data_IF_076107051846
#
_entry.id   IF_076107051846
#
_cell.length_a   1.000
_cell.length_b   1.000
_cell.length_c   1.000
_cell.angle_alpha   90.00
_cell.angle_beta   90.00
_cell.angle_gamma   90.00
#
_symmetry.space_group_name_H-M   'P 1'
#
loop_
_entity.id
_entity.type
_entity.pdbx_description
1 polymer ?
#
# COMPACT_ATOMS: atom_id res chain seq x y z
N UNK A 1 -6.76 -9.44 -7.75
CA UNK A 1 -6.35 -8.09 -8.37
C UNK A 1 -5.12 -8.31 -8.63
N UNK A 2 -4.32 -7.92 -10.34
CA UNK A 2 -3.40 -7.74 -10.12
C UNK A 2 -2.43 -6.86 -9.25
N UNK A 3 -1.40 -6.51 -8.21
CA UNK A 3 -1.28 -5.15 -7.52
C UNK A 3 0.33 -5.25 -7.94
N UNK A 4 0.76 -3.85 -9.11
CA UNK A 4 1.58 -3.22 -9.88
C UNK A 4 2.33 -2.67 -8.81
N UNK A 5 3.84 -2.48 -8.77
CA UNK A 5 4.72 -1.57 -8.20
C UNK A 5 5.28 -0.85 -9.28
N UNK A 6 5.13 0.33 -9.06
CA UNK A 6 5.77 1.80 -9.23
C UNK A 6 7.19 2.13 -8.75
N UNK A 7 8.02 2.23 -9.60
CA UNK A 7 9.26 2.45 -9.00
C UNK A 7 9.56 3.84 -7.72
N UNK A 8 8.30 4.43 -7.66
CA UNK A 8 8.49 5.29 -6.78
C UNK A 8 7.65 4.69 -5.29
N UNK A 9 6.92 3.77 -5.37
CA UNK A 9 6.82 2.90 -4.09
C UNK A 9 8.09 2.31 -3.93
N UNK A 10 8.70 1.93 -4.61
CA UNK A 10 9.67 0.74 -4.64
C UNK A 10 10.75 1.21 -3.23
N UNK A 11 10.65 2.73 -4.44
CA UNK A 11 12.37 4.03 -3.76
C UNK A 11 11.66 3.75 -2.05
N UNK A 12 10.14 4.39 -2.22
CA UNK A 12 9.77 5.12 -1.22
C UNK A 12 9.89 3.85 0.25
N UNK A 13 9.07 2.46 -0.21
CA UNK A 13 9.11 1.19 0.58
C UNK A 13 10.60 1.19 1.24
N UNK A 14 11.73 0.91 0.40
CA UNK A 14 13.05 0.45 0.73
C UNK A 14 13.76 1.54 1.91
N UNK A 15 13.08 3.16 1.77
CA UNK A 15 13.80 4.32 2.25
C UNK A 15 12.68 3.96 3.76
N UNK A 16 11.38 4.03 4.29
CA UNK A 16 11.06 3.80 5.40
C UNK A 16 11.36 2.99 6.01
N UNK A 17 11.29 1.41 5.65
CA UNK A 17 11.89 0.17 6.17
C UNK A 17 13.10 0.55 6.88
N UNK A 18 13.99 0.91 5.74
CA UNK A 18 15.74 1.29 6.17
C UNK A 18 15.33 1.97 7.68
N UNK A 19 14.37 2.82 7.54
CA UNK A 19 14.09 3.87 8.74
C UNK A 19 13.56 3.25 9.95
N UNK A 20 12.76 2.35 9.41
CA UNK A 20 11.65 2.01 10.73
C UNK A 20 11.59 0.43 10.35
N UNK A 21 12.47 -0.54 10.63
CA UNK A 21 12.26 -1.83 10.42
C UNK A 21 11.29 -2.50 10.64
N UNK A 22 10.06 -2.54 11.86
CA UNK A 22 9.02 -2.91 12.67
C UNK A 22 7.89 -2.28 11.75
N UNK A 23 8.17 -1.12 10.57
CA UNK A 23 7.08 -1.28 10.06
C UNK A 23 6.92 -2.02 8.29
N UNK A 24 7.99 -2.73 8.40
CA UNK A 24 8.19 -3.95 7.45
C UNK A 24 6.86 -4.71 7.32
N UNK A 25 6.78 -5.30 8.24
CA UNK A 25 5.73 -6.66 8.39
C UNK A 25 3.86 -5.98 8.19
N UNK A 26 3.69 -5.16 8.83
CA UNK A 26 2.63 -4.41 8.90
C UNK A 26 2.10 -3.93 7.22
N UNK A 27 3.31 -3.27 6.88
CA UNK A 27 3.08 -2.31 4.94
C UNK A 27 3.00 -4.14 4.32
N UNK A 28 3.73 -5.28 4.42
CA UNK A 28 3.74 -6.44 3.57
C UNK A 28 2.10 -6.93 3.59
N UNK A 29 2.02 -7.47 5.26
CA UNK A 29 0.26 -7.53 5.59
C UNK A 29 -0.54 -6.87 4.58
N UNK A 30 -0.94 -5.35 5.00
CA UNK A 30 -1.55 -4.58 4.14
C UNK A 30 -1.64 -4.40 2.61
N UNK A 31 -0.31 -4.54 2.19
CA UNK A 31 -0.06 -5.01 0.89
C UNK A 31 -0.90 -6.53 0.25
N UNK A 32 -0.99 -7.30 1.38
CA UNK A 32 -1.35 -8.85 0.80
C UNK A 32 -3.08 -8.75 0.70
N UNK A 33 -3.39 -8.43 1.80
CA UNK A 33 -5.16 -7.71 2.49
C UNK A 33 -5.37 -6.52 0.79
N UNK A 34 -4.40 -5.57 0.48
CA UNK A 34 -4.77 -4.98 -0.88
C UNK A 34 -5.32 -5.84 -1.88
N UNK A 35 -4.33 -7.16 -2.40
CA UNK A 35 -4.23 -8.35 -3.43
C UNK A 35 -5.29 -8.68 -3.55
N UNK A 36 -5.70 -9.21 -2.33
CA UNK A 36 -6.58 -9.99 -1.31
C UNK A 36 -8.37 -9.65 -2.09
N UNK A 37 -8.32 -8.40 -1.19
CA UNK A 37 -9.82 -7.65 -1.43
C UNK A 37 -9.37 -6.14 -1.14
N UNK A 38 -9.21 -5.30 -1.85
CA UNK A 38 -9.04 -3.96 -1.74
C UNK A 38 -9.81 -2.88 -1.07
N UNK A 39 -10.54 -3.39 -0.72
CA UNK A 39 -12.09 -2.97 -0.40
C UNK A 39 -12.38 -3.50 1.59
N UNK A 40 -11.85 -4.14 1.83
CA UNK A 40 -11.51 -4.96 3.18
C UNK A 40 -11.54 -4.03 4.20
N UNK A 41 -12.84 -4.02 5.21
CA UNK A 41 -13.20 -2.85 6.32
C UNK A 41 -11.76 -2.40 7.12
N UNK A 42 -10.80 -3.63 7.27
CA UNK A 42 -9.58 -3.74 8.24
C UNK A 42 -8.75 -2.70 7.43
N UNK A 43 -8.93 -2.27 6.01
CA UNK A 43 -7.75 -1.60 5.62
C UNK A 43 -8.17 -0.03 5.74
N UNK A 44 -9.89 0.05 6.36
CA UNK A 44 -10.28 1.56 6.27
C UNK A 44 -9.54 2.29 5.44
N UNK A 45 -9.87 1.51 3.93
CA UNK A 45 -9.66 2.51 2.42
C UNK A 45 -10.71 3.49 1.95
N UNK A 46 -10.37 4.35 1.92
CA UNK A 46 -10.96 5.80 1.81
C UNK A 46 -10.89 6.42 0.14
N UNK A 47 -11.94 6.59 -0.88
CA UNK A 47 -11.98 7.06 -2.30
C UNK A 47 -11.36 8.02 -2.01
N UNK A 48 -10.28 7.89 -2.91
CA UNK A 48 -9.30 8.98 -3.26
C UNK A 48 -10.35 10.26 -4.16
N UNK A 49 -9.85 11.27 -4.62
CA UNK A 49 -10.87 12.96 -4.79
C UNK A 49 -9.74 13.45 -5.74
N UNK A 50 -10.61 14.50 -6.86
CA UNK A 50 -9.59 15.13 -7.22
C UNK A 50 -9.01 14.62 -8.45
N UNK A 51 -7.28 14.83 -8.51
CA UNK A 51 -6.54 14.02 -9.90
C UNK A 51 -6.26 13.15 -9.50
N UNK A 52 -6.18 12.37 -8.15
CA UNK A 52 -6.42 11.12 -8.21
C UNK A 52 -7.58 9.97 -7.57
N UNK A 53 -8.43 10.76 -8.38
CA UNK A 53 -10.02 9.95 -8.40
C UNK A 53 -10.10 8.62 -9.43
N UNK A 54 -10.69 7.74 -9.13
CA UNK A 54 -10.39 6.66 -9.94
C UNK A 54 -8.86 5.41 -9.95
N UNK A 55 -8.04 6.00 -9.09
CA UNK A 55 -6.68 5.61 -8.51
C UNK A 55 -7.21 4.69 -7.15
#
# INVERSE_FOLDING_TARGET
>A
MQVVWSNGFKRSFKKTTKKNPQLTEPIVKALRLLGDNPFTPSLKSHKLGGNLAGL
#
